data_IF_301192513073
#
_entry.id   IF_301192513073
#
_cell.length_a   1.000
_cell.length_b   1.000
_cell.length_c   1.000
_cell.angle_alpha   90.00
_cell.angle_beta   90.00
_cell.angle_gamma   90.00
#
_symmetry.space_group_name_H-M   'P 1'
#
loop_
_entity.id
_entity.type
_entity.pdbx_description
1 polymer ?
#
# COMPACT_ATOMS: atom_id res chain seq x y z
N UNK A 1 -5.90 -2.00 -7.71
CA UNK A 1 -7.02 -2.44 -8.51
C UNK A 1 -8.42 -2.43 -7.88
N UNK A 2 -8.18 -2.30 -6.66
CA UNK A 2 -9.47 -2.41 -5.79
C UNK A 2 -9.71 -0.76 -4.63
N UNK A 3 -11.01 -0.78 -4.27
CA UNK A 3 -10.40 0.01 -2.50
C UNK A 3 -10.25 1.10 -2.90
N UNK A 4 -9.35 1.85 -1.70
CA UNK A 4 -8.04 2.88 -1.57
C UNK A 4 -7.29 2.87 -2.63
N UNK A 5 -6.81 1.93 -3.25
CA UNK A 5 -5.66 2.05 -4.01
C UNK A 5 -6.34 2.35 -5.26
N UNK A 6 -7.39 2.27 -5.80
CA UNK A 6 -7.99 2.52 -7.08
C UNK A 6 -8.54 4.08 -6.89
N UNK A 7 -9.00 4.12 -5.82
CA UNK A 7 -9.63 5.74 -5.80
C UNK A 7 -8.58 6.72 -5.66
N UNK A 8 -7.19 6.22 -5.13
CA UNK A 8 -5.72 7.20 -5.60
C UNK A 8 -5.65 7.25 -6.83
N UNK A 9 -5.47 6.14 -7.63
CA UNK A 9 -4.81 6.02 -9.14
C UNK A 9 -5.92 6.91 -9.57
N UNK A 10 -7.32 6.75 -9.37
CA UNK A 10 -8.07 8.03 -10.20
C UNK A 10 -7.37 9.23 -10.15
N UNK A 11 -7.58 9.63 -8.30
CA UNK A 11 -6.87 11.19 -8.44
C UNK A 11 -5.73 11.42 -9.28
N UNK A 12 -4.89 10.81 -9.06
CA UNK A 12 -3.81 11.40 -9.96
C UNK A 12 -3.63 10.96 -11.53
N UNK A 13 -4.63 10.20 -11.72
CA UNK A 13 -4.54 10.26 -13.09
C UNK A 13 -5.36 11.91 -13.65
N UNK A 14 -6.88 12.10 -12.74
CA UNK A 14 -7.03 13.25 -12.99
C UNK A 14 -6.56 14.29 -12.71
N UNK A 15 -5.97 14.42 -12.39
CA UNK A 15 -4.70 15.15 -11.51
C UNK A 15 -2.88 15.72 -12.84
N UNK A 16 -3.50 14.73 -14.20
CA UNK A 16 -2.42 14.71 -14.80
C UNK A 16 -1.25 13.67 -14.80
N UNK A 17 -1.21 12.74 -13.95
CA UNK A 17 -0.16 11.86 -13.56
C UNK A 17 0.47 10.99 -14.63
N UNK A 18 1.48 10.29 -14.83
CA UNK A 18 1.76 8.85 -15.50
C UNK A 18 1.50 8.10 -14.03
N UNK A 19 0.63 6.93 -14.43
CA UNK A 19 0.54 5.85 -13.29
C UNK A 19 0.77 4.39 -13.71
N UNK A 20 1.84 4.16 -12.61
CA UNK A 20 1.77 2.78 -13.28
C UNK A 20 0.59 1.53 -12.20
N UNK A 21 0.11 1.03 -12.23
CA UNK A 21 -0.95 -0.01 -12.29
C UNK A 21 -0.27 -1.39 -11.74
N UNK A 22 -0.38 -1.70 -10.57
CA UNK A 22 0.11 -3.27 -10.54
C UNK A 22 -1.27 -3.83 -9.76
N UNK A 23 -1.44 -5.50 -9.73
CA UNK A 23 -2.11 -6.20 -9.01
C UNK A 23 -2.41 -7.23 -9.64
N UNK A 24 -2.99 -8.21 -9.29
CA UNK A 24 -3.23 -9.98 -9.57
C UNK A 24 -4.60 -9.56 -10.77
N UNK A 25 -5.70 -8.69 -10.55
CA UNK A 25 -6.55 -8.98 -10.98
C UNK A 25 -6.30 -8.28 -12.66
N UNK A 26 -6.27 -8.89 -13.47
CA UNK A 26 -5.70 -8.24 -15.36
C UNK A 26 -7.26 -7.30 -15.26
N UNK A 27 -8.51 -8.46 -15.29
CA UNK A 27 -9.61 -7.32 -16.02
C UNK A 27 -9.77 -5.84 -15.44
N UNK A 28 -9.68 -5.56 -13.55
CA UNK A 28 -9.27 -3.95 -13.10
C UNK A 28 -8.23 -3.40 -13.70
N UNK A 29 -7.27 -4.09 -14.40
CA UNK A 29 -6.22 -3.03 -14.49
C UNK A 29 -6.09 -2.75 -15.97
N UNK A 30 -7.03 -3.51 -16.56
CA UNK A 30 -7.31 -3.04 -18.14
C UNK A 30 -8.21 -1.99 -18.18
N UNK A 31 -9.38 -2.00 -16.98
CA UNK A 31 -10.73 -1.20 -16.70
C UNK A 31 -9.90 0.16 -16.45
N UNK A 32 -9.03 -0.02 -15.76
CA UNK A 32 -7.93 1.51 -15.34
C UNK A 32 -7.57 1.67 -16.75
N UNK A 33 -6.68 1.32 -17.49
CA UNK A 33 -5.88 1.44 -18.19
C UNK A 33 -6.86 2.23 -19.59
N UNK A 34 -8.03 1.48 -19.73
CA UNK A 34 -9.16 2.01 -20.59
C UNK A 34 -9.83 3.21 -20.12
N UNK A 35 -9.99 3.59 -19.43
CA UNK A 35 -10.13 4.49 -18.86
C UNK A 35 -9.35 6.06 -18.79
N UNK A 36 -7.84 5.51 -18.99
CA UNK A 36 -6.91 7.04 -19.48
C UNK A 36 -5.85 6.03 -20.06
N UNK A 37 -6.15 5.73 -21.51
CA UNK A 37 -4.86 4.67 -21.87
C UNK A 37 -3.74 5.34 -22.43
N UNK A 38 -3.31 6.63 -22.52
CA UNK A 38 -2.23 7.70 -22.80
C UNK A 38 -1.47 8.05 -21.42
N UNK A 39 -2.08 7.68 -20.27
CA UNK A 39 -2.02 8.11 -18.76
C UNK A 39 -1.31 6.79 -17.78
N UNK A 40 -1.59 5.70 -17.86
CA UNK A 40 -1.93 4.58 -17.79
C UNK A 40 -0.96 3.42 -17.97
N UNK A 41 -0.03 2.94 -17.46
CA UNK A 41 0.32 1.07 -17.51
C UNK A 41 0.19 0.64 -16.52
N UNK A 42 0.32 -0.70 -16.84
CA UNK A 42 -0.43 -1.90 -16.51
C UNK A 42 0.72 -3.00 -16.12
N UNK A 43 0.73 -3.51 -15.31
CA UNK A 43 1.50 -4.86 -15.08
C UNK A 43 0.69 -5.69 -14.10
N UNK A 44 0.35 -6.68 -14.50
CA UNK A 44 0.17 -7.91 -13.37
C UNK A 44 1.28 -8.66 -12.32
N UNK A 45 0.99 -8.17 -11.29
CA UNK A 45 1.83 -8.91 -10.25
C UNK A 45 1.45 -9.43 -8.77
N UNK A 46 1.75 -10.23 -8.67
CA UNK A 46 1.61 -11.05 -7.39
C UNK A 46 2.76 -10.52 -6.75
N UNK A 47 2.96 -9.85 -4.97
CA UNK A 47 4.03 -9.28 -4.77
C UNK A 47 4.70 -10.97 -4.14
N UNK A 48 3.96 -12.13 -3.83
CA UNK A 48 4.02 -12.97 -3.22
C UNK A 48 5.19 -13.89 -3.97
N UNK A 49 5.11 -13.92 -5.27
CA UNK A 49 5.39 -14.95 -6.54
C UNK A 49 7.14 -13.85 -6.46
N UNK A 50 7.93 -14.84 -6.58
CA UNK A 50 9.23 -14.57 -7.32
C UNK A 50 10.03 -13.76 -7.90
N UNK A 51 9.21 -13.26 -9.08
CA UNK A 51 9.45 -12.58 -10.48
C UNK A 51 8.66 -10.93 -10.52
N UNK A 52 7.85 -10.79 -8.85
CA UNK A 52 7.31 -10.00 -8.47
C UNK A 52 8.66 -8.74 -8.39
N UNK A 53 9.31 -8.87 -7.85
CA UNK A 53 10.72 -7.75 -8.35
C UNK A 53 11.19 -7.27 -9.95
N UNK A 54 11.26 -8.58 -11.09
CA UNK A 54 11.84 -7.71 -12.01
C UNK A 54 10.71 -7.24 -12.28
N UNK A 55 8.87 -7.97 -12.46
CA UNK A 55 7.95 -7.23 -12.57
C UNK A 55 7.61 -5.97 -12.43
N UNK A 56 7.88 -5.16 -11.11
CA UNK A 56 7.65 -3.96 -10.39
C UNK A 56 8.80 -2.77 -11.26
N UNK A 57 10.07 -3.36 -11.44
CA UNK A 57 11.24 -2.52 -12.09
C UNK A 57 10.81 -2.31 -13.71
N UNK A 58 10.30 -3.44 -14.45
CA UNK A 58 9.64 -3.54 -15.66
C UNK A 58 8.71 -2.10 -15.82
N UNK A 59 7.81 -2.55 -14.98
CA UNK A 59 6.61 -0.97 -14.83
C UNK A 59 7.40 -0.05 -14.56
N UNK A 60 8.42 0.46 -13.79
CA UNK A 60 8.70 1.53 -13.36
C UNK A 60 9.59 1.74 -14.74
N UNK A 61 10.07 1.40 -15.39
CA UNK A 61 11.02 1.42 -17.03
C UNK A 61 9.72 2.09 -17.79
N UNK A 62 8.61 1.37 -17.86
CA UNK A 62 7.42 1.16 -19.16
C UNK A 62 6.62 2.93 -18.89
N UNK A 63 7.39 3.36 -17.22
CA UNK A 63 6.76 4.85 -17.20
C UNK A 63 7.74 5.80 -17.55
N UNK A 64 9.12 5.07 -17.53
CA UNK A 64 10.47 5.99 -17.82
C UNK A 64 10.34 6.89 -16.32
N UNK A 65 10.35 6.06 -15.68
CA UNK A 65 10.78 6.43 -14.10
C UNK A 65 9.63 6.50 -13.13
N UNK A 66 9.93 6.94 -11.79
CA UNK A 66 8.69 6.81 -10.84
C UNK A 66 9.62 7.53 -9.47
N UNK A 67 8.10 8.75 -8.71
CA UNK A 67 8.66 9.65 -8.29
C UNK A 67 8.44 9.62 -6.93
N UNK A 68 6.62 8.55 -6.94
CA UNK A 68 5.98 7.82 -6.12
C UNK A 68 5.71 6.50 -6.07
N UNK A 69 6.40 5.33 -5.25
CA UNK A 69 5.73 4.15 -4.81
C UNK A 69 4.72 4.18 -3.43
N UNK A 70 3.48 3.48 -4.24
CA UNK A 70 2.34 3.73 -3.38
C UNK A 70 2.48 2.22 -2.83
N UNK A 71 2.42 1.47 -1.81
CA UNK A 71 2.12 0.03 -2.04
C UNK A 71 0.52 -0.38 -0.75
N UNK A 72 -0.50 -0.66 -1.75
CA UNK A 72 -1.63 -0.78 -1.28
C UNK A 72 -2.18 -2.15 -1.33
N UNK A 73 -0.89 -3.34 -1.80
CA UNK A 73 -1.60 -4.63 -1.65
C UNK A 73 -1.36 -5.12 -0.28
N UNK A 74 -2.24 -6.03 0.03
CA UNK A 74 -2.76 -6.56 1.85
C UNK A 74 -3.76 -7.46 1.55
N UNK A 75 -4.08 -8.21 1.99
CA UNK A 75 -4.87 -9.28 2.44
C UNK A 75 -5.43 -9.42 4.04
N UNK A 76 -6.64 -9.75 4.52
CA UNK A 76 -6.82 -9.73 5.90
C UNK A 76 -8.09 -10.95 6.14
N UNK A 77 -8.28 -11.74 6.99
CA UNK A 77 -9.29 -12.12 7.14
C UNK A 77 -9.82 -11.83 9.05
N UNK A 78 -10.88 -12.58 9.01
CA UNK A 78 -11.80 -12.72 10.37
C UNK A 78 -11.22 -13.94 10.59
N UNK A 79 -10.81 -14.32 11.71
CA UNK A 79 -9.87 -15.70 11.50
C UNK A 79 -10.16 -16.19 13.35
N UNK A 80 -11.14 -16.21 13.76
CA UNK A 80 -11.12 -16.37 15.16
C UNK A 80 -10.80 -17.65 15.41
N UNK A 81 -10.93 -19.16 15.08
CA UNK A 81 -10.64 -20.40 14.44
C UNK A 81 -9.14 -20.46 14.40
N UNK A 82 -8.72 -19.45 14.04
CA UNK A 82 -7.00 -19.86 13.81
C UNK A 82 -6.52 -20.55 12.55
N UNK A 83 -7.57 -20.68 11.28
CA UNK A 83 -7.34 -21.32 10.29
C UNK A 83 -5.70 -21.12 9.71
N UNK A 84 -4.76 -22.15 9.43
CA UNK A 84 -3.54 -22.10 9.34
C UNK A 84 -3.39 -21.51 8.12
N UNK A 85 -4.20 -21.46 7.09
CA UNK A 85 -3.70 -21.16 5.77
C UNK A 85 -3.69 -20.22 5.44
N UNK A 86 -5.01 -19.53 6.37
CA UNK A 86 -5.39 -17.63 6.26
C UNK A 86 -4.33 -16.94 7.09
N UNK A 87 -3.62 -17.66 7.79
CA UNK A 87 -2.82 -16.93 8.99
C UNK A 87 -1.09 -17.11 8.21
N UNK A 88 -1.62 -17.89 7.60
CA UNK A 88 0.09 -17.84 6.51
C UNK A 88 0.34 -17.08 5.16
N UNK A 89 -1.44 -17.56 4.63
CA UNK A 89 -1.35 -16.26 3.54
C UNK A 89 -1.48 -14.83 3.76
N UNK A 90 -1.79 -14.57 5.34
CA UNK A 90 -1.80 -13.04 5.40
C UNK A 90 0.00 -12.54 5.69
N UNK A 91 0.73 -13.56 6.33
CA UNK A 91 1.74 -13.27 6.85
C UNK A 91 3.18 -13.24 5.65
N UNK A 92 2.48 -14.11 4.60
CA UNK A 92 3.64 -14.25 3.55
C UNK A 92 3.10 -13.13 2.51
N UNK A 93 1.73 -12.15 2.49
CA UNK A 93 1.51 -11.31 1.57
C UNK A 93 1.78 -10.08 2.24
N UNK A 94 1.15 -9.91 3.50
CA UNK A 94 1.69 -8.57 4.25
C UNK A 94 2.80 -8.15 4.76
N UNK A 95 3.83 -9.47 5.12
CA UNK A 95 5.04 -9.41 5.21
C UNK A 95 6.18 -9.28 4.17
N UNK A 96 6.21 -10.75 4.21
CA UNK A 96 7.31 -11.06 2.52
C UNK A 96 7.18 -10.61 1.44
N UNK A 97 5.81 -10.67 0.97
CA UNK A 97 5.43 -10.03 -0.55
C UNK A 97 5.39 -8.22 0.21
N UNK A 98 5.08 -7.92 1.11
CA UNK A 98 5.45 -6.44 1.00
C UNK A 98 6.84 -5.88 1.25
N UNK A 99 7.84 -6.70 2.22
CA UNK A 99 9.36 -6.61 2.33
C UNK A 99 10.01 -6.76 0.59
N UNK A 100 9.61 -7.57 0.29
CA UNK A 100 10.10 -7.58 -1.50
C UNK A 100 9.74 -6.53 -2.02
N UNK A 101 8.39 -5.67 -2.11
CA UNK A 101 8.09 -4.55 -2.93
C UNK A 101 8.93 -3.65 -2.18
N UNK A 102 8.77 -3.38 -0.96
CA UNK A 102 9.25 -1.89 -0.10
C UNK A 102 11.08 -2.13 -0.54
N UNK A 103 11.55 -3.30 -0.40
CA UNK A 103 13.50 -3.11 -0.74
C UNK A 103 13.59 -2.91 -2.00
N UNK A 104 12.70 -3.03 -3.24
CA UNK A 104 12.96 -3.14 -4.76
C UNK A 104 12.57 -1.93 -4.94
N UNK A 105 12.17 -1.26 -4.60
CA UNK A 105 11.59 0.44 -4.22
C UNK A 105 12.75 1.21 -3.87
N UNK A 106 13.16 0.53 -2.48
CA UNK A 106 13.96 1.77 -2.07
C UNK A 106 15.11 1.90 -2.61
N UNK A 107 16.06 0.37 -3.13
CA UNK A 107 16.91 0.21 -3.83
C UNK A 107 16.61 0.86 -5.45
N UNK A 108 15.84 1.34 -5.52
CA UNK A 108 15.58 1.55 -7.17
C UNK A 108 15.82 3.43 -6.84
N UNK A 109 14.70 3.94 -5.57
CA UNK A 109 15.27 5.33 -5.29
C UNK A 109 16.26 5.28 -4.67
N UNK A 110 17.16 4.83 -4.36
CA UNK A 110 18.77 5.10 -3.99
C UNK A 110 19.43 5.16 -5.36
N UNK A 111 19.11 4.63 -6.40
CA UNK A 111 19.89 4.97 -7.54
C UNK A 111 19.34 5.87 -8.01
N UNK A 112 18.15 5.80 -7.94
CA UNK A 112 17.45 7.13 -8.89
C UNK A 112 17.88 8.43 -8.25
N UNK A 113 18.51 8.64 -7.17
CA UNK A 113 19.00 9.71 -6.23
C UNK A 113 17.70 10.25 -5.66
N UNK A 114 16.78 9.77 -5.42
CA UNK A 114 15.64 10.24 -4.64
C UNK A 114 14.27 9.64 -4.67
N UNK A 115 13.16 9.85 -4.50
CA UNK A 115 11.75 9.52 -4.46
C UNK A 115 10.79 9.17 -2.66
N UNK A 116 10.42 9.36 -3.44
CA UNK A 116 8.55 9.05 -2.09
C UNK A 116 8.40 7.73 -1.88
N UNK A 117 8.28 6.79 -1.08
CA UNK A 117 7.49 5.52 -0.84
C UNK A 117 7.04 5.60 0.07
N UNK A 118 5.45 4.98 0.19
CA UNK A 118 4.59 5.19 1.04
C UNK A 118 3.83 4.12 0.87
N UNK A 119 3.22 3.40 1.97
CA UNK A 119 2.47 2.10 2.12
C UNK A 119 1.20 2.24 2.84
N UNK A 120 -0.15 1.88 2.64
CA UNK A 120 -0.77 1.29 3.71
C UNK A 120 -0.72 0.67 4.71
N UNK A 121 -0.64 0.92 5.80
CA UNK A 121 -0.41 0.10 6.73
C UNK A 121 -2.05 -0.15 7.34
N UNK A 122 -2.29 -0.19 8.64
CA UNK A 122 -3.70 0.08 9.45
C UNK A 122 -2.99 0.64 10.86
N UNK A 123 -4.35 1.32 11.52
CA UNK A 123 -4.56 1.34 12.97
C UNK A 123 -3.93 0.35 13.77
N UNK A 124 -4.83 -0.99 12.94
CA UNK A 124 -4.39 -2.53 13.18
C UNK A 124 -3.28 -3.06 14.11
N UNK A 125 -2.69 -2.75 12.94
CA UNK A 125 -0.95 -2.71 14.13
C UNK A 125 -0.48 -1.74 15.30
N UNK A 126 -1.23 -1.13 15.81
CA UNK A 126 -1.29 -0.79 17.43
C UNK A 126 -1.50 -1.69 18.16
N UNK A 127 -2.14 -2.78 18.37
CA UNK A 127 -2.56 -3.88 19.26
C UNK A 127 -2.46 -4.92 18.84
N UNK A 128 -2.43 -6.22 19.31
CA UNK A 128 -3.13 -7.63 18.80
C UNK A 128 -4.69 -7.46 18.91
N UNK A 129 -5.32 -8.43 17.62
CA UNK A 129 -7.03 -8.61 17.62
C UNK A 129 -6.80 -10.24 17.58
N UNK A 130 -7.17 -10.49 18.48
CA UNK A 130 -7.73 -11.79 18.80
C UNK A 130 -8.56 -12.57 17.47
N UNK A 131 -9.67 -11.74 16.87
CA UNK A 131 -10.15 -12.21 15.77
C UNK A 131 -9.38 -11.75 14.54
N UNK A 132 -8.29 -11.42 14.29
CA UNK A 132 -7.19 -11.23 13.26
C UNK A 132 -5.83 -11.26 13.08
N UNK A 133 -5.46 -12.45 13.85
CA UNK A 133 -4.35 -12.35 14.28
C UNK A 133 -2.86 -12.01 13.57
N UNK A 134 -2.74 -12.66 12.72
CA UNK A 134 -1.98 -12.77 11.50
C UNK A 134 -1.64 -11.17 10.87
N UNK A 135 -3.24 -10.33 10.92
CA UNK A 135 -3.69 -9.03 10.19
C UNK A 135 -2.96 -8.28 11.01
N UNK A 136 -3.19 -8.48 12.25
CA UNK A 136 -2.71 -7.08 13.24
C UNK A 136 -1.23 -7.59 13.56
N UNK A 137 -0.75 -8.61 13.54
CA UNK A 137 1.04 -8.53 13.47
C UNK A 137 1.58 -8.27 12.39
N UNK A 138 1.12 -8.65 11.33
CA UNK A 138 1.51 -8.11 9.83
C UNK A 138 1.69 -6.19 9.80
N UNK A 139 0.26 -5.54 10.29
CA UNK A 139 0.53 -4.49 10.40
C UNK A 139 1.18 -3.82 11.44
N UNK A 140 1.85 -4.15 12.19
CA UNK A 140 2.29 -3.82 13.21
C UNK A 140 3.85 -4.34 12.61
N UNK A 141 4.46 -5.10 11.74
CA UNK A 141 5.66 -5.39 11.21
C UNK A 141 5.83 -3.98 9.94
N UNK A 142 4.90 -3.91 9.14
CA UNK A 142 4.68 -2.98 8.30
C UNK A 142 4.65 -1.60 8.92
N UNK A 143 4.00 -0.93 10.00
CA UNK A 143 4.11 0.11 10.86
C UNK A 143 5.93 0.13 10.93
N UNK A 144 6.92 -1.05 11.61
CA UNK A 144 7.75 -0.99 12.55
C UNK A 144 9.12 -1.29 10.76
N UNK A 145 8.43 -1.57 9.82
CA UNK A 145 9.62 -1.50 9.13
C UNK A 145 9.72 0.12 7.84
N UNK A 146 8.39 0.68 8.06
CA UNK A 146 8.86 1.90 7.36
C UNK A 146 9.28 2.63 8.65
N UNK A 147 8.97 2.67 9.72
CA UNK A 147 9.81 3.28 10.30
C UNK A 147 11.41 3.11 10.71
N UNK A 148 12.01 1.89 10.46
CA UNK A 148 13.33 1.55 10.09
C UNK A 148 13.61 2.47 8.56
N UNK A 149 13.37 2.03 7.52
CA UNK A 149 13.35 2.33 6.21
C UNK A 149 13.58 4.07 6.27
N UNK A 150 12.66 4.97 7.01
CA UNK A 150 12.98 6.35 7.26
C UNK A 150 14.45 6.83 8.04
N UNK A 151 14.52 5.74 8.82
CA UNK A 151 15.81 6.02 9.52
C UNK A 151 16.91 5.61 8.74
N UNK A 152 16.82 4.38 8.56
CA UNK A 152 17.93 4.01 7.46
C UNK A 152 18.30 5.52 6.26
N UNK A 153 17.26 5.77 5.47
CA UNK A 153 17.43 6.93 4.63
C UNK A 153 18.08 8.21 5.15
N UNK A 154 17.53 8.77 6.78
CA UNK A 154 18.78 9.73 7.15
C UNK A 154 19.53 8.83 7.67
N UNK A 155 20.31 8.20 8.05
CA UNK A 155 21.81 7.39 7.75
C UNK A 155 22.76 7.36 7.15
N UNK A 156 21.84 7.09 5.90
CA UNK A 156 22.45 7.44 4.52
C UNK A 156 22.30 8.64 3.68
N UNK A 157 21.58 9.33 4.14
CA UNK A 157 21.33 10.68 3.65
C UNK A 157 21.19 10.83 2.57
N UNK A 158 20.26 9.73 2.14
CA UNK A 158 19.09 9.63 0.77
C UNK A 158 17.55 10.61 1.08
N UNK A 159 17.61 11.17 -0.37
CA UNK A 159 16.54 12.25 -0.33
C UNK A 159 15.46 10.88 -0.81
N UNK A 160 15.15 9.99 0.16
CA UNK A 160 13.79 8.95 0.41
C UNK A 160 12.83 9.28 1.04
N UNK A 161 11.93 9.84 0.68
CA UNK A 161 10.88 10.32 1.69
C UNK A 161 9.94 8.65 2.20
N UNK A 162 9.52 8.50 3.48
CA UNK A 162 8.34 7.49 3.92
C UNK A 162 7.01 7.55 4.18
N UNK A 163 6.28 7.31 3.73
CA UNK A 163 5.22 7.84 4.22
C UNK A 163 4.38 6.46 4.90
N UNK A 164 4.03 6.57 6.24
CA UNK A 164 3.23 5.16 6.43
C UNK A 164 1.61 5.42 6.65
N UNK A 165 0.47 5.19 6.16
CA UNK A 165 -0.61 5.43 6.13
C UNK A 165 -1.58 4.66 7.04
N UNK A 166 -2.00 4.68 7.75
CA UNK A 166 -3.15 4.20 9.02
C UNK A 166 -4.36 4.57 8.53
N UNK A 167 -4.94 3.56 7.38
CA UNK A 167 -6.42 3.66 7.87
C UNK A 167 -7.15 2.99 8.99
N UNK A 168 -8.43 3.47 9.60
CA UNK A 168 -9.19 2.72 10.51
C UNK A 168 -10.40 2.04 9.08
N UNK A 169 -11.13 1.52 9.66
CA UNK A 169 -11.89 1.00 8.59
C UNK A 169 -12.63 1.51 7.44
N UNK A 170 -12.66 0.95 6.75
CA UNK A 170 -12.62 1.76 5.23
C UNK A 170 -13.64 0.53 4.12
N UNK A 171 -14.89 0.89 3.97
CA UNK A 171 -15.76 0.57 3.06
C UNK A 171 -15.11 -0.17 1.78
N UNK A 172 -14.35 -1.28 1.61
CA UNK A 172 -13.42 -1.82 0.52
C UNK A 172 -13.81 -3.35 0.52
N UNK A 173 -13.37 -4.22 -0.66
CA UNK A 173 -13.55 -5.66 -0.61
C UNK A 173 -12.46 -6.27 0.32
N UNK A 174 -11.81 -5.84 1.04
CA UNK A 174 -11.04 -6.53 2.41
C UNK A 174 -11.82 -6.35 3.41
N UNK A 175 -13.17 -5.66 3.90
CA UNK A 175 -13.79 -5.87 4.78
C UNK A 175 -14.78 -6.57 4.14
N UNK A 176 -14.88 -8.14 4.74
CA UNK A 176 -15.96 -8.76 3.76
C UNK A 176 -17.00 -8.79 4.78
N UNK A 177 -17.20 -9.23 6.10
CA UNK A 177 -18.81 -9.09 6.33
C UNK A 177 -18.75 -8.54 7.90
N UNK A 178 -19.43 -7.97 8.33
CA UNK A 178 -19.73 -7.34 9.85
C UNK A 178 -20.07 -6.12 9.57
N UNK A 179 -20.79 -5.61 11.03
CA UNK A 179 -20.70 -3.92 11.30
C UNK A 179 -19.74 -3.69 12.08
N UNK A 180 -18.64 -2.59 11.11
CA UNK A 180 -17.32 -2.09 11.85
C UNK A 180 -18.10 -0.39 12.07
N UNK A 181 -17.48 -0.02 13.33
CA UNK A 181 -17.42 1.12 13.61
C UNK A 181 -16.65 2.23 12.76
N UNK A 182 -17.16 3.34 12.49
CA UNK A 182 -16.91 4.48 11.85
C UNK A 182 -16.15 4.59 10.35
N UNK A 183 -16.91 3.67 9.74
CA UNK A 183 -16.94 2.87 8.53
C UNK A 183 -16.72 4.23 7.65
N UNK A 184 -15.55 4.17 6.94
CA UNK A 184 -15.27 5.21 6.21
C UNK A 184 -15.70 5.69 4.47
N UNK A 185 -15.83 5.81 3.69
CA UNK A 185 -15.56 5.48 2.19
C UNK A 185 -14.68 5.68 1.53
N UNK A 186 -14.12 4.70 0.69
CA UNK A 186 -12.71 4.62 -0.02
C UNK A 186 -12.34 6.10 -1.23
N UNK A 187 -13.33 6.58 -1.07
CA UNK A 187 -12.77 8.25 -1.74
C UNK A 187 -12.33 8.94 -1.27
N UNK A 188 -13.23 8.98 0.14
CA UNK A 188 -12.86 10.68 1.42
C UNK A 188 -11.29 10.11 1.88
N UNK A 189 -11.13 8.86 1.80
CA UNK A 189 -10.08 8.02 2.68
C UNK A 189 -8.84 8.71 1.47
N UNK A 190 -9.18 8.04 0.40
CA UNK A 190 -8.06 8.18 -1.26
C UNK A 190 -7.68 9.74 -1.15
N UNK A 191 -8.47 10.91 -1.03
CA UNK A 191 -8.78 12.36 -1.12
C UNK A 191 -7.56 12.49 0.12
N UNK A 192 -7.82 12.36 1.23
CA UNK A 192 -6.90 12.38 2.48
C UNK A 192 -5.19 12.00 2.65
N UNK A 193 -5.34 10.97 1.77
CA UNK A 193 -4.17 10.43 1.88
C UNK A 193 -3.37 11.11 0.61
N UNK A 194 -3.65 10.89 -0.45
CA UNK A 194 -3.37 12.17 -1.65
C UNK A 194 -2.70 13.20 -1.12
N UNK A 195 -3.49 14.19 -0.31
CA UNK A 195 -3.26 15.78 0.75
C UNK A 195 -2.02 15.13 1.19
N UNK A 196 -1.94 14.02 1.79
CA UNK A 196 -0.84 13.41 3.27
C UNK A 196 0.67 13.29 2.24
N UNK A 197 0.04 12.83 0.84
CA UNK A 197 1.36 12.58 0.12
C UNK A 197 2.02 14.05 -0.12
N UNK A 198 0.88 14.57 -0.80
CA UNK A 198 1.34 16.02 -1.75
C UNK A 198 2.30 16.92 -0.35
N UNK A 199 1.93 16.63 1.09
CA UNK A 199 2.29 17.43 2.31
C UNK A 199 3.94 16.47 2.89
N UNK A 200 4.17 15.44 2.06
CA UNK A 200 5.16 14.74 2.51
C UNK A 200 5.39 14.03 4.10
N UNK A 201 3.77 13.95 4.28
CA UNK A 201 3.47 13.38 6.06
C UNK A 201 4.63 12.60 5.83
N UNK A 202 4.70 12.10 7.47
CA UNK A 202 5.65 11.22 8.02
C UNK A 202 4.60 9.92 7.91
N UNK A 203 3.59 10.27 8.91
CA UNK A 203 2.50 9.28 9.50
C UNK A 203 1.46 10.01 9.36
N UNK A 204 0.29 9.24 8.50
CA UNK A 204 -0.86 9.63 9.08
C UNK A 204 -2.14 8.41 9.30
N UNK A 205 -2.63 8.85 10.22
CA UNK A 205 -4.03 8.07 10.90
C UNK A 205 -5.37 8.34 10.26
N UNK A 206 -5.43 7.58 9.78
CA UNK A 206 -7.02 8.04 9.31
C UNK A 206 -8.06 7.44 9.77
N UNK A 207 -9.22 7.69 10.32
CA UNK A 207 -9.85 8.87 11.10
C UNK A 207 -9.10 9.42 12.11
N UNK A 208 -8.90 10.74 12.24
CA UNK A 208 -8.48 11.54 13.56
C UNK A 208 -8.97 10.70 14.98
N UNK A 209 -10.41 10.19 15.18
CA UNK A 209 -10.36 9.23 16.26
C UNK A 209 -9.67 8.29 16.96
N UNK A 210 -8.71 7.38 15.41
CA UNK A 210 -8.42 6.42 16.00
C UNK A 210 -6.55 6.76 16.78
N UNK A 211 -6.38 8.15 16.19
CA UNK A 211 -4.83 8.48 16.77
C UNK A 211 -5.11 8.53 18.41
N UNK A 212 -5.93 8.47 18.98
CA UNK A 212 -6.22 8.67 20.48
C UNK A 212 -6.42 6.50 21.35
N UNK A 213 -6.18 5.69 20.37
CA UNK A 213 -6.08 4.41 20.39
C UNK A 213 -4.83 4.02 20.70
#
# INVERSE_FOLDING_TARGET
TSGIGLEIAKLYIAAGWQVGAAGRRTENLEALRAAAPDRVKIRSIDITAPEAEERLLRLIADLGGCDLLLHCAGIGYNNPQLDAAREIATAETNTVGFTRIMDTAFDYFRRQGGGHLAAISSIAGTKGLGAAAAYSASKRYQNTYLDALAQLSRMQRLDIRITDIRPGFVDTPLLREGKYPMLMRPEKVAARIVRALEQRKRRIVIDRRYAVL
#
